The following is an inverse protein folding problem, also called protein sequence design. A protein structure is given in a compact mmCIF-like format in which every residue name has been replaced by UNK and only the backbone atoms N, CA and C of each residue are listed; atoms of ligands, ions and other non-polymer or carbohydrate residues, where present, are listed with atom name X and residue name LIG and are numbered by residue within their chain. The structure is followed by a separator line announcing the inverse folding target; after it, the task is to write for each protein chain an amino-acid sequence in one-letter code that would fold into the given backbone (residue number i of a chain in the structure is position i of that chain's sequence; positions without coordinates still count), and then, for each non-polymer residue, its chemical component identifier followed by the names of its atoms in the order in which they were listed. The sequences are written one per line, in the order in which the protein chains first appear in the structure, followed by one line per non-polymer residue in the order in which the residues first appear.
data_IF_946931877464
#
_entry.id   IF_946931877464
#
_cell.length_a   1.000
_cell.length_b   1.000
_cell.length_c   1.000
_cell.angle_alpha   90.00
_cell.angle_beta   90.00
_cell.angle_gamma   90.00
#
_symmetry.space_group_name_H-M   'P 1'
#
loop_
_entity.id
_entity.type
_entity.pdbx_description
1 polymer ?
#
# COMPACT_ATOMS: atom_id res chain seq x y z
N UNK A 1 -5.09 -19.47 1.61
CA UNK A 1 -4.69 -19.57 0.06
C UNK A 1 -4.62 -21.35 -0.49
N UNK A 2 -4.35 -22.22 -0.09
CA UNK A 2 -4.63 -23.64 -0.38
C UNK A 2 -5.88 -23.60 -0.97
N UNK A 3 -6.98 -23.18 0.24
CA UNK A 3 -8.60 -23.20 0.16
C UNK A 3 -8.64 -22.35 -1.11
N UNK A 4 -7.85 -21.31 -1.46
CA UNK A 4 -8.15 -20.61 -2.29
C UNK A 4 -8.25 -21.55 -3.73
N UNK A 5 -6.89 -21.85 -3.89
CA UNK A 5 -6.75 -22.47 -5.33
C UNK A 5 -7.95 -23.80 -5.57
N UNK A 6 -8.14 -24.28 -4.16
CA UNK A 6 -8.77 -25.62 -4.35
C UNK A 6 -10.63 -25.47 -5.05
N UNK A 7 -10.99 -23.89 -4.77
CA UNK A 7 -12.05 -23.45 -5.21
C UNK A 7 -11.90 -22.62 -6.13
N UNK A 8 -10.63 -23.14 -7.15
CA UNK A 8 -10.53 -22.23 -8.39
C UNK A 8 -9.91 -21.07 -8.44
N UNK A 9 -9.57 -20.40 -7.67
CA UNK A 9 -9.05 -18.75 -7.67
C UNK A 9 -7.51 -18.70 -7.84
N UNK A 10 -7.07 -18.05 -8.81
CA UNK A 10 -6.04 -17.52 -8.95
C UNK A 10 -5.74 -16.02 -8.36
N UNK A 11 -4.75 -16.40 -7.65
CA UNK A 11 -4.95 -15.09 -6.84
C UNK A 11 -4.10 -13.99 -7.18
N UNK A 12 -2.62 -14.46 -8.16
CA UNK A 12 -1.45 -13.81 -7.97
C UNK A 12 -1.70 -12.26 -8.53
N UNK A 13 -3.01 -12.10 -9.53
CA UNK A 13 -3.00 -10.47 -9.74
C UNK A 13 -3.09 -10.31 -8.28
N UNK A 14 -4.48 -10.36 -7.88
CA UNK A 14 -5.13 -10.00 -7.10
C UNK A 14 -4.18 -9.32 -5.16
N UNK A 15 -3.61 -10.63 -4.97
CA UNK A 15 -1.96 -10.31 -4.53
C UNK A 15 -1.29 -9.50 -5.10
N UNK A 16 -0.98 -9.45 -6.01
CA UNK A 16 0.38 -8.20 -6.38
C UNK A 16 -0.59 -6.67 -6.25
N UNK A 17 -1.62 -7.03 -6.61
CA UNK A 17 -2.49 -5.44 -6.12
C UNK A 17 -2.70 -4.98 -5.18
N UNK A 18 -2.84 -6.11 -3.99
CA UNK A 18 -2.70 -5.63 -2.52
C UNK A 18 -1.59 -5.24 -2.20
N UNK A 19 -0.12 -5.55 -2.79
CA UNK A 19 0.87 -5.22 -2.09
C UNK A 19 0.93 -4.11 -2.72
N UNK A 20 0.51 -3.57 -3.70
CA UNK A 20 1.09 -2.46 -4.09
C UNK A 20 -0.31 -1.15 -3.79
N UNK A 21 -1.07 -1.55 -3.45
CA UNK A 21 -2.39 -0.47 -2.57
C UNK A 21 -1.71 -0.56 -1.33
N UNK A 22 -1.03 -1.38 -0.54
CA UNK A 22 -0.81 -1.43 0.88
C UNK A 22 0.54 -0.95 1.20
N UNK A 23 1.51 -0.76 -0.12
CA UNK A 23 2.38 0.34 -0.13
C UNK A 23 1.80 1.67 -0.09
N UNK A 24 1.19 1.91 -1.11
CA UNK A 24 0.32 3.56 -1.11
C UNK A 24 -0.20 3.80 0.19
N UNK A 25 -1.06 3.56 0.61
CA UNK A 25 -1.54 3.70 2.03
C UNK A 25 -0.84 3.67 3.57
N UNK A 26 0.04 2.62 3.16
CA UNK A 26 1.46 2.16 4.29
C UNK A 26 0.13 1.09 5.39
N UNK A 27 -0.36 0.56 4.80
CA UNK A 27 -1.02 -0.62 5.52
C UNK A 27 0.38 -1.40 6.12
N UNK A 28 0.53 -1.39 6.96
CA UNK A 28 1.22 -2.18 8.34
C UNK A 28 0.44 -3.47 8.87
N UNK A 29 -0.69 -3.34 8.92
CA UNK A 29 -1.12 -4.82 9.47
C UNK A 29 -1.95 -5.68 8.78
N UNK A 30 -1.10 -6.28 7.32
CA UNK A 30 -1.46 -7.21 6.69
C UNK A 30 -1.59 -8.54 6.86
N UNK A 31 -2.06 -8.78 7.86
CA UNK A 31 -1.40 -10.56 8.62
C UNK A 31 -2.43 -11.43 8.17
N UNK A 32 -2.04 -12.63 8.02
CA UNK A 32 -3.01 -13.59 7.46
C UNK A 32 -4.37 -13.84 7.52
N UNK A 33 -4.81 -13.00 8.42
CA UNK A 33 -6.63 -13.47 8.81
C UNK A 33 -7.18 -11.66 8.07
N UNK A 34 -6.03 -10.70 7.26
CA UNK A 34 -6.21 -9.57 7.07
C UNK A 34 -7.17 -9.97 5.56
N UNK A 35 -7.42 -11.21 4.87
CA UNK A 35 -7.58 -11.12 3.27
C UNK A 35 -9.12 -10.92 3.50
N UNK A 36 -9.85 -10.35 2.52
CA UNK A 36 -10.88 -11.04 1.81
C UNK A 36 -11.29 -11.36 0.45
N UNK A 37 -12.34 -12.60 0.64
CA UNK A 37 -12.71 -12.94 -0.54
C UNK A 37 -13.96 -12.88 -0.93
N UNK A 38 -14.69 -12.18 -1.70
CA UNK A 38 -15.59 -12.28 -2.50
C UNK A 38 -16.37 -13.15 -2.61
N UNK A 39 -17.76 -13.74 -2.04
CA UNK A 39 -18.65 -14.69 -2.57
C UNK A 39 -19.93 -14.29 -3.02
N UNK A 40 -20.55 -15.52 -4.24
CA UNK A 40 -22.17 -15.44 -4.34
C UNK A 40 -22.77 -15.65 -3.26
N UNK A 41 -23.78 -14.22 -3.22
CA UNK A 41 -24.68 -14.73 -1.94
C UNK A 41 -25.32 -15.89 -1.78
N UNK A 42 -25.93 -16.49 -2.89
CA UNK A 42 -27.12 -17.10 -3.35
C UNK A 42 -26.41 -18.91 -3.58
N UNK A 43 -25.54 -19.07 -3.90
CA UNK A 43 -24.69 -19.76 -4.18
C UNK A 43 -23.11 -20.39 -3.27
N UNK A 44 -23.14 -19.09 -2.85
CA UNK A 44 -21.73 -19.66 -1.76
C UNK A 44 -20.58 -19.50 -2.58
N UNK A 45 -20.19 -19.60 -3.53
CA UNK A 45 -19.17 -19.80 -4.62
C UNK A 45 -18.26 -18.79 -4.23
N UNK A 46 -16.90 -18.78 -4.21
CA UNK A 46 -15.82 -18.15 -4.51
C UNK A 46 -15.72 -17.40 -5.73
N UNK A 47 -16.01 -16.06 -6.04
CA UNK A 47 -15.62 -14.93 -7.25
C UNK A 47 -14.23 -14.64 -7.47
N UNK A 48 -13.43 -14.00 -6.36
CA UNK A 48 -12.18 -13.45 -6.71
C UNK A 48 -11.92 -13.05 -5.22
N UNK A 49 -10.89 -12.74 -4.93
CA UNK A 49 -10.12 -11.91 -3.68
C UNK A 49 -10.80 -10.77 -3.40
N UNK A 50 -11.04 -9.79 -2.46
CA UNK A 50 -10.86 -8.48 -1.87
C UNK A 50 -9.91 -7.91 -1.95
N UNK A 51 -9.00 -7.43 -2.42
CA UNK A 51 -7.75 -6.99 -2.58
C UNK A 51 -7.26 -5.40 -1.81
N UNK A 52 -8.26 -5.03 -1.67
CA UNK A 52 -8.52 -3.70 -0.89
C UNK A 52 -9.69 -4.18 0.35
N UNK A 53 -9.54 -4.29 1.69
CA UNK A 53 -9.94 -5.11 2.73
C UNK A 53 -9.06 -4.85 4.01
N UNK A 54 -10.00 -4.24 4.54
CA UNK A 54 -9.51 -3.95 6.28
C UNK A 54 -8.48 -3.62 6.22
N UNK A 55 -8.32 -2.26 5.98
CA UNK A 55 -7.46 -1.16 5.63
C UNK A 55 -7.33 0.09 6.87
N UNK A 56 -7.86 -0.47 7.92
CA UNK A 56 -8.13 0.60 8.87
C UNK A 56 -7.19 0.97 9.97
N UNK A 57 -5.90 0.22 9.77
CA UNK A 57 -5.11 -0.02 10.23
C UNK A 57 -3.18 0.59 9.04
N UNK A 58 -4.01 1.67 8.57
CA UNK A 58 -3.06 2.61 7.29
C UNK A 58 -2.72 3.94 7.64
N UNK A 59 -2.14 4.30 6.75
CA UNK A 59 -2.06 5.85 6.75
C UNK A 59 -1.42 6.39 8.20
N UNK A 60 -0.59 5.74 8.93
CA UNK A 60 0.32 5.84 10.01
C UNK A 60 -0.44 5.97 10.97
N UNK A 61 -1.89 5.28 10.91
CA UNK A 61 -3.08 5.75 12.05
C UNK A 61 -2.33 5.78 13.66
N UNK A 62 -1.30 4.82 13.94
CA UNK A 62 -0.80 4.50 15.26
C UNK A 62 0.58 5.12 15.91
N UNK A 63 0.92 6.00 14.41
CA UNK A 63 2.32 6.72 14.57
C UNK A 63 2.37 7.76 14.98
N UNK A 64 3.10 7.48 15.91
CA UNK A 64 3.68 8.94 16.92
C UNK A 64 4.25 9.90 16.22
N UNK A 65 5.09 9.34 15.15
CA UNK A 65 5.40 10.29 13.79
C UNK A 65 5.57 9.37 12.36
N UNK A 66 4.73 11.16 10.96
CA UNK A 66 4.71 10.63 9.95
C UNK A 66 6.00 10.70 9.36
N UNK A 67 6.71 9.44 9.06
CA UNK A 67 8.45 9.70 8.12
C UNK A 67 8.11 10.34 6.92
N UNK A 68 9.20 10.16 6.48
CA UNK A 68 9.37 11.40 5.03
C UNK A 68 10.36 10.67 4.62
N UNK A 69 10.81 11.06 3.23
CA UNK A 69 11.56 11.09 2.22
C UNK A 69 12.12 9.61 1.99
N UNK A 70 13.52 9.19 2.26
CA UNK A 70 13.85 7.75 2.88
C UNK A 70 13.26 6.90 3.66
N UNK A 71 12.97 7.32 4.80
CA UNK A 71 12.66 6.75 6.11
C UNK A 71 10.86 5.93 5.69
N UNK A 72 10.11 6.19 4.44
CA UNK A 72 8.88 5.88 4.26
C UNK A 72 9.62 4.28 3.30
N UNK A 73 10.59 4.21 3.24
CA UNK A 73 11.45 3.07 2.49
C UNK A 73 11.65 1.52 3.17
N UNK A 74 11.59 2.51 4.82
CA UNK A 74 11.61 1.35 5.69
C UNK A 74 10.89 0.94 6.75
N UNK A 75 9.90 1.22 6.76
CA UNK A 75 8.46 1.12 7.16
C UNK A 75 8.60 -0.62 7.44
N UNK A 76 7.95 -1.26 8.66
CA UNK A 76 8.36 -2.62 8.83
C UNK A 76 6.51 -3.04 8.83
N UNK A 77 6.52 -4.22 8.63
CA UNK A 77 5.03 -4.72 8.63
C UNK A 77 4.71 -5.69 9.40
N UNK A 78 3.48 -6.00 9.70
CA UNK A 78 3.16 -7.76 10.57
C UNK A 78 2.44 -8.12 8.97
N UNK A 79 3.17 -8.66 8.58
CA UNK A 79 3.31 -9.83 7.06
C UNK A 79 3.72 -10.95 7.27
N UNK A 80 3.54 -11.52 6.17
CA UNK A 80 4.44 -12.60 5.61
C UNK A 80 5.81 -12.19 5.61
N UNK A 81 6.06 -11.12 5.09
CA UNK A 81 7.67 -10.61 5.02
C UNK A 81 7.84 -8.85 6.00
N UNK A 82 8.68 -8.41 6.64
CA UNK A 82 8.46 -7.74 7.88
C UNK A 82 9.18 -6.37 7.03
N UNK A 83 9.02 -5.80 5.92
CA UNK A 83 9.00 -4.50 5.11
C UNK A 83 7.58 -4.55 4.26
N UNK A 84 7.47 -3.37 4.09
CA UNK A 84 7.10 -3.18 2.29
C UNK A 84 7.49 -2.92 1.29
N UNK A 85 8.86 -2.61 1.13
CA UNK A 85 9.88 -3.02 0.12
C UNK A 85 9.94 -4.47 -0.21
N UNK A 86 9.88 -5.06 1.35
CA UNK A 86 10.39 -6.11 1.12
C UNK A 86 8.95 -7.47 0.20
N UNK A 87 7.77 -6.63 0.49
CA UNK A 87 6.66 -7.26 -0.02
C UNK A 87 6.66 -6.36 -1.58
N UNK A 88 6.99 -5.69 -2.03
CA UNK A 88 7.21 -5.17 -3.25
C UNK A 88 8.08 -6.18 -4.43
N UNK A 89 9.10 -6.51 -3.58
CA UNK A 89 9.96 -7.49 -4.33
C UNK A 89 9.55 -9.08 -5.05
N UNK A 90 7.77 -9.36 -4.49
CA UNK A 90 7.59 -10.44 -4.98
C UNK A 90 6.27 -10.37 -5.77
N UNK A 91 6.17 -8.64 -6.63
CA UNK A 91 5.33 -8.45 -7.62
C UNK A 91 6.42 -8.41 -8.61
N UNK A 92 5.64 -9.36 -9.55
CA UNK A 92 6.06 -9.65 -10.87
C UNK A 92 5.14 -8.88 -11.98
N UNK A 93 3.89 -8.59 -11.83
CA UNK A 93 3.09 -7.83 -13.00
C UNK A 93 3.23 -6.25 -12.23
N UNK A 94 4.13 -5.27 -12.01
CA UNK A 94 3.97 -3.94 -11.84
C UNK A 94 3.12 -2.82 -12.91
N UNK A 95 2.91 -3.49 -13.48
CA UNK A 95 1.34 -2.76 -14.48
C UNK A 95 -0.27 -2.78 -13.46
N UNK A 96 -0.09 -3.41 -12.18
CA UNK A 96 -1.44 -3.54 -11.93
C UNK A 96 -2.23 -2.71 -11.31
N UNK A 97 -1.44 -1.22 -10.35
CA UNK A 97 -1.84 -0.08 -10.35
C UNK A 97 -2.16 1.04 -11.28
N UNK A 98 -3.46 1.55 -11.51
CA UNK A 98 -3.38 2.80 -12.12
C UNK A 98 -2.89 4.26 -11.31
N UNK A 99 -1.58 4.83 -11.19
CA UNK A 99 -1.77 5.60 -10.53
C UNK A 99 -2.48 6.93 -10.49
N UNK A 100 -2.69 6.94 -12.04
CA UNK A 100 -3.88 8.20 -12.25
C UNK A 100 -5.06 8.37 -11.61
N UNK A 101 -5.49 6.94 -11.21
CA UNK A 101 -6.64 6.97 -10.63
C UNK A 101 -6.52 7.32 -9.23
N UNK A 102 -5.81 7.73 -8.95
CA UNK A 102 -5.14 7.58 -7.25
C UNK A 102 -6.18 9.14 -6.86
N UNK A 103 -6.15 9.25 -5.53
CA UNK A 103 -6.97 10.67 -5.06
C UNK A 103 -5.68 11.80 -5.37
N UNK A 104 -6.37 12.39 -6.00
CA UNK A 104 -5.16 13.98 -5.72
C UNK A 104 -5.13 14.26 -4.31
N UNK A 105 -3.72 15.24 -3.96
CA UNK A 105 -3.44 15.67 -2.62
C UNK A 105 -4.28 16.53 -1.90
N UNK A 106 -5.02 17.16 -2.42
CA UNK A 106 -6.03 18.20 -1.82
C UNK A 106 -7.27 17.69 -1.90
N UNK A 107 -7.68 16.61 -2.60
CA UNK A 107 -8.95 15.36 -2.40
C UNK A 107 -8.81 15.15 -0.98
N UNK A 108 -7.88 14.23 -0.88
CA UNK A 108 -6.99 13.65 0.52
C UNK A 108 -7.57 14.88 1.67
N UNK A 109 -6.40 15.65 1.52
CA UNK A 109 -6.36 17.28 2.43
C UNK A 109 -7.88 17.25 3.16
N UNK A 110 -8.61 17.65 2.18
CA UNK A 110 -10.01 17.56 1.98
C UNK A 110 -10.76 16.87 2.79
N UNK A 111 -10.62 15.92 2.47
CA UNK A 111 -11.28 14.55 3.65
C UNK A 111 -10.70 14.60 5.00
N UNK A 112 -9.05 14.26 4.85
CA UNK A 112 -8.49 14.51 6.65
C UNK A 112 -8.87 15.85 7.32
N UNK A 113 -9.59 16.55 6.68
CA UNK A 113 -10.00 18.12 7.41
C UNK A 113 -11.36 17.95 7.96
N UNK A 114 -11.65 16.56 7.38
CA UNK A 114 -13.15 16.57 8.18
C UNK A 114 -13.26 15.87 9.55
N UNK A 115 -12.15 15.39 9.99
CA UNK A 115 -11.73 15.38 11.52
C UNK A 115 -11.29 16.45 12.16
N UNK A 116 -11.82 17.25 12.90
CA UNK A 116 -12.09 18.46 14.00
C UNK A 116 -10.28 18.10 14.85
N UNK A 117 -10.04 17.21 15.42
CA UNK A 117 -9.37 16.52 16.11
C UNK A 117 -7.76 16.80 15.62
N UNK A 118 -7.64 16.70 14.39
CA UNK A 118 -6.57 16.24 13.66
C UNK A 118 -6.00 18.00 13.25
N UNK A 119 -4.43 17.93 13.92
CA UNK A 119 -4.01 19.03 13.19
C UNK A 119 -3.77 19.09 12.09
N UNK A 120 -3.63 20.53 11.40
CA UNK A 120 -3.57 20.76 9.97
C UNK A 120 -1.80 20.58 9.74
N UNK A 121 -0.82 20.30 10.38
CA UNK A 121 0.37 20.14 10.30
C UNK A 121 -0.06 18.48 9.94
N UNK A 122 -0.64 17.85 10.78
CA UNK A 122 -0.07 16.46 10.60
C UNK A 122 -1.03 15.76 9.50
N UNK A 123 -2.13 16.69 8.58
CA UNK A 123 -2.77 16.46 7.78
C UNK A 123 -1.81 16.64 6.41
N UNK A 124 -1.16 18.09 6.62
CA UNK A 124 -0.02 17.98 5.30
C UNK A 124 0.62 16.91 5.18
N UNK A 125 1.53 16.07 6.42
CA UNK A 125 2.43 15.50 6.54
C UNK A 125 1.70 14.30 6.06
N UNK A 126 0.92 13.62 6.51
CA UNK A 126 0.20 12.60 5.93
C UNK A 126 -0.19 13.07 3.82
N UNK A 127 -0.41 13.73 3.92
CA UNK A 127 -0.32 14.27 2.17
C UNK A 127 0.81 14.33 1.69
N UNK A 128 1.81 14.62 2.25
CA UNK A 128 2.81 14.84 1.84
C UNK A 128 3.88 13.39 1.34
N UNK A 129 3.24 12.55 2.68
CA UNK A 129 4.05 11.31 2.58
C UNK A 129 3.09 10.42 1.38
N UNK A 130 1.80 10.25 1.55
CA UNK A 130 1.35 9.40 0.79
C UNK A 130 1.49 9.77 -0.63
N UNK A 131 1.71 11.21 -1.28
CA UNK A 131 2.30 11.63 -2.54
C UNK A 131 3.60 11.26 -2.92
N UNK A 132 4.33 10.82 -1.44
CA UNK A 132 5.71 10.49 -1.77
C UNK A 132 5.59 8.94 -2.27
N UNK A 133 4.74 8.55 -1.79
CA UNK A 133 4.45 6.97 -1.59
C UNK A 133 4.15 6.72 -2.91
N UNK A 134 3.09 7.35 -3.58
CA UNK A 134 2.82 7.65 -5.06
C UNK A 134 3.89 7.33 -6.03
N UNK A 135 4.93 8.51 -5.72
CA UNK A 135 6.31 8.57 -6.81
C UNK A 135 6.97 7.33 -6.65
N UNK A 136 6.60 7.14 -5.43
CA UNK A 136 7.92 5.76 -5.29
C UNK A 136 7.71 4.55 -5.80
N UNK A 137 5.88 4.10 -5.93
CA UNK A 137 5.49 3.21 -6.49
C UNK A 137 5.22 3.05 -7.76
N UNK A 138 5.61 4.82 -8.79
CA UNK A 138 6.16 4.83 -10.38
C UNK A 138 7.63 4.79 -10.78
N UNK A 139 8.83 5.16 -9.66
CA UNK A 139 10.06 4.57 -9.99
C UNK A 139 9.65 3.00 -9.97
N UNK A 140 8.86 1.86 -8.88
CA UNK A 140 9.49 0.97 -9.15
C UNK A 140 8.45 -0.27 -10.55
N UNK A 141 7.48 1.07 -10.80
CA UNK A 141 6.51 0.50 -12.16
C UNK A 141 7.33 0.43 -13.16
N UNK A 142 8.42 1.68 -13.16
CA UNK A 142 9.26 1.95 -14.49
C UNK A 142 10.67 1.10 -14.12
N UNK A 143 10.16 0.03 -13.44
CA UNK A 143 11.57 -1.15 -13.03
C UNK A 143 12.70 -0.66 -11.86
N UNK A 144 12.63 0.83 -10.81
CA UNK A 144 13.24 0.62 -10.14
C UNK A 144 13.09 -0.45 -8.80
N UNK A 145 14.85 -0.49 -8.50
CA UNK A 145 14.77 -1.30 -7.09
C UNK A 145 14.57 -0.53 -5.74
N UNK A 146 13.49 -0.36 -4.89
CA UNK A 146 13.62 0.65 -3.47
C UNK A 146 14.03 0.14 -2.89
N UNK A 147 14.41 -0.83 -2.62
CA UNK A 147 15.65 -1.37 -1.83
C UNK A 147 16.87 -1.71 -2.04
N UNK A 148 17.61 -1.23 -3.38
CA UNK A 148 18.66 -0.71 -3.60
C UNK A 148 19.32 0.34 -3.32
N UNK A 149 20.46 0.23 -3.06
CA UNK A 149 21.31 0.99 -2.09
C UNK A 149 21.37 2.38 -3.09
N UNK A 150 21.75 2.48 -4.30
CA UNK A 150 21.56 3.08 -5.35
C UNK A 150 20.59 4.38 -5.58
N UNK A 151 19.07 3.43 -5.93
CA UNK A 151 18.01 4.00 -5.47
C UNK A 151 17.85 5.12 -4.47
N UNK A 152 18.44 4.83 -3.19
CA UNK A 152 18.10 5.14 -1.47
C UNK A 152 19.44 6.32 -1.86
N UNK A 153 20.48 6.42 -2.46
CA UNK A 153 21.41 7.04 -2.29
C UNK A 153 21.48 8.16 -3.29
N UNK A 154 20.62 8.01 -4.94
CA UNK A 154 19.91 9.10 -5.58
C UNK A 154 19.17 9.86 -5.28
N UNK A 155 18.11 9.58 -4.30
CA UNK A 155 17.21 10.73 -3.81
C UNK A 155 17.65 11.72 -2.65
N UNK A 156 19.01 11.24 -1.86
CA UNK A 156 19.72 12.12 -0.88
C UNK A 156 20.49 13.02 -1.76
N UNK A 157 20.76 12.99 -3.26
CA UNK A 157 21.51 14.12 -4.11
C UNK A 157 20.65 14.79 -4.41
N UNK A 158 19.01 14.89 -4.04
CA UNK A 158 18.23 15.77 -4.70
C UNK A 158 16.91 16.15 -3.69
N UNK A 159 17.74 15.88 -1.83
CA UNK A 159 16.96 16.95 -1.21
C UNK A 159 18.02 18.15 -0.63
#
# INVERSE_FOLDING_TARGET
MAKCLENGLDLRQDLEYQIMTDFIISNTDRHMNNFGIIRDSKTLKWLKMAPIFDSGNSMFYDSMSIPSGNELLKIRVNSFANKETKLLSYVQNRGLVDTSKLPSGDWLYNLLQKDELIKEETNERLVRAYLQKIKYLEDFQNGADLASYNYVKSMNLFT
#
